data_IF_571654170874
#
_entry.id   IF_571654170874
#
_cell.length_a   1.000
_cell.length_b   1.000
_cell.length_c   1.000
_cell.angle_alpha   90.00
_cell.angle_beta   90.00
_cell.angle_gamma   90.00
#
_symmetry.space_group_name_H-M   'P 1'
#
loop_
_entity.id
_entity.type
_entity.pdbx_description
1 polymer ?
#
# COMPACT_ATOMS: atom_id res chain seq x y z
N UNK A 1 13.26 7.83 14.75
CA UNK A 1 13.57 8.56 14.10
C UNK A 1 14.50 8.09 12.70
N UNK A 2 15.31 7.82 13.53
CA UNK A 2 16.83 6.81 12.47
C UNK A 2 15.73 5.96 12.00
N UNK A 3 15.12 4.62 12.04
CA UNK A 3 14.21 4.17 11.29
C UNK A 3 13.47 4.74 10.43
N UNK A 4 13.25 6.04 10.50
CA UNK A 4 12.36 6.32 8.95
C UNK A 4 13.42 6.75 7.82
N UNK A 5 14.47 7.40 8.36
CA UNK A 5 15.62 8.13 7.44
C UNK A 5 15.95 6.78 6.59
N UNK A 6 15.91 5.20 7.68
CA UNK A 6 16.90 4.10 6.49
C UNK A 6 15.28 3.52 6.10
N UNK A 7 14.33 4.24 5.64
CA UNK A 7 13.04 3.62 5.12
C UNK A 7 12.55 2.51 5.96
N UNK A 8 12.60 1.84 7.07
CA UNK A 8 12.27 0.70 7.99
C UNK A 8 11.07 1.05 8.26
N UNK A 9 10.13 -0.49 7.77
CA UNK A 9 8.56 -0.22 8.26
C UNK A 9 8.22 -0.11 9.84
N UNK A 10 8.77 0.43 10.50
CA UNK A 10 8.39 0.42 12.14
C UNK A 10 7.13 1.42 12.25
N UNK A 11 5.70 0.68 12.39
CA UNK A 11 4.60 1.84 12.73
C UNK A 11 5.17 2.20 14.63
N UNK A 12 4.68 3.28 14.73
CA UNK A 12 4.69 3.82 15.63
C UNK A 12 4.17 3.43 16.77
N UNK A 13 2.90 2.25 16.49
CA UNK A 13 1.96 1.91 17.17
C UNK A 13 3.14 0.72 17.91
N UNK A 14 3.58 -0.46 17.14
CA UNK A 14 4.68 -1.29 17.29
C UNK A 14 6.06 -0.95 18.62
N UNK A 15 6.15 -0.16 17.74
CA UNK A 15 7.40 1.40 18.77
C UNK A 15 7.00 1.61 20.22
N UNK A 16 5.60 1.84 20.28
CA UNK A 16 4.94 2.21 21.83
C UNK A 16 4.81 0.95 22.44
N UNK A 17 4.03 0.08 21.47
CA UNK A 17 3.80 -1.78 21.69
C UNK A 17 5.18 -2.10 22.59
N UNK A 18 6.25 -1.73 21.75
CA UNK A 18 7.87 -2.99 22.45
C UNK A 18 8.53 -1.74 23.84
N UNK A 19 8.13 -0.48 23.62
CA UNK A 19 8.46 -0.01 24.93
C UNK A 19 7.25 0.71 26.10
N UNK A 20 5.90 -0.19 25.98
CA UNK A 20 5.25 -0.50 27.14
C UNK A 20 4.37 0.84 27.03
N UNK A 21 4.64 2.32 26.11
CA UNK A 21 3.83 3.35 26.01
C UNK A 21 2.86 3.65 25.14
N UNK A 22 1.59 4.31 25.32
CA UNK A 22 0.62 4.58 24.55
C UNK A 22 1.16 5.27 23.21
N UNK A 23 0.76 4.59 22.12
CA UNK A 23 1.14 5.00 21.01
C UNK A 23 0.94 6.22 20.64
N UNK A 24 -0.15 7.06 21.00
CA UNK A 24 -0.56 8.49 21.12
C UNK A 24 0.71 9.44 21.50
N UNK A 25 1.12 9.26 22.76
CA UNK A 25 2.43 9.71 23.45
C UNK A 25 3.50 9.31 22.79
N UNK A 26 4.13 8.22 22.07
CA UNK A 26 4.89 8.16 21.27
C UNK A 26 4.72 9.24 19.83
N UNK A 27 3.66 8.74 19.11
CA UNK A 27 3.68 10.20 18.29
C UNK A 27 2.88 11.36 18.69
N UNK A 28 3.11 12.04 19.77
CA UNK A 28 3.32 13.17 20.34
C UNK A 28 4.23 13.77 20.28
N UNK A 29 5.05 12.77 21.13
CA UNK A 29 6.87 13.02 21.26
C UNK A 29 7.61 13.37 19.57
N UNK A 30 7.46 12.31 18.96
CA UNK A 30 7.80 12.20 17.68
C UNK A 30 7.26 13.20 16.96
N UNK A 31 6.58 13.80 17.14
CA UNK A 31 5.84 15.18 16.27
C UNK A 31 6.56 16.70 17.06
N UNK A 32 6.95 16.42 18.40
CA UNK A 32 7.61 17.22 19.01
C UNK A 32 8.85 17.17 18.03
N UNK A 33 9.53 16.40 18.28
CA UNK A 33 10.87 16.35 18.01
C UNK A 33 10.82 16.80 16.21
N UNK A 34 10.12 15.83 15.98
CA UNK A 34 9.93 16.66 14.25
C UNK A 34 10.13 17.83 14.03
N UNK A 35 9.18 18.81 14.82
CA UNK A 35 9.51 20.17 14.95
C UNK A 35 10.25 20.74 15.05
N UNK A 36 11.15 20.15 16.88
CA UNK A 36 12.17 21.25 17.08
C UNK A 36 13.51 20.48 16.04
N UNK A 37 13.69 19.54 15.31
CA UNK A 37 14.34 19.33 14.52
C UNK A 37 14.62 19.74 12.93
N UNK A 38 13.48 20.69 12.54
CA UNK A 38 12.77 21.21 11.62
C UNK A 38 13.05 20.19 10.76
N UNK A 39 12.93 19.10 10.67
CA UNK A 39 12.47 17.73 9.78
C UNK A 39 11.22 17.95 8.84
N UNK A 40 10.75 17.32 7.78
CA UNK A 40 9.82 16.91 7.01
C UNK A 40 9.42 15.86 7.56
N UNK A 41 8.32 15.80 7.93
CA UNK A 41 7.56 14.39 8.39
C UNK A 41 7.64 13.20 7.31
N UNK A 42 8.32 12.34 7.84
CA UNK A 42 8.31 11.34 7.26
C UNK A 42 7.97 10.32 6.96
N UNK A 43 6.06 9.56 6.34
CA UNK A 43 5.91 8.64 6.57
C UNK A 43 6.34 7.43 5.86
N UNK A 44 5.75 6.21 6.70
CA UNK A 44 6.69 5.01 6.64
C UNK A 44 6.37 4.83 4.97
N UNK A 45 6.94 4.48 3.87
CA UNK A 45 6.63 4.02 2.96
C UNK A 45 5.50 2.57 2.93
N UNK A 46 4.74 2.61 2.12
CA UNK A 46 3.29 1.69 2.51
C UNK A 46 4.30 0.37 2.19
N UNK A 47 4.87 0.14 0.40
CA UNK A 47 5.91 -1.20 0.03
C UNK A 47 6.41 -1.59 1.47
N UNK A 48 7.00 -1.28 2.39
CA UNK A 48 7.96 -1.61 3.06
C UNK A 48 6.85 -2.44 4.56
N UNK A 49 5.82 -1.55 4.79
CA UNK A 49 5.05 -1.98 5.39
C UNK A 49 4.50 -3.46 5.32
N UNK A 50 3.96 -3.40 3.94
CA UNK A 50 3.69 -4.52 3.25
C UNK A 50 4.55 -5.72 3.25
N UNK A 51 5.79 -5.73 3.05
CA UNK A 51 6.86 -6.73 3.39
C UNK A 51 7.14 -7.07 5.08
N UNK A 52 6.84 -5.84 5.83
CA UNK A 52 6.70 -6.57 7.20
C UNK A 52 5.45 -7.26 7.81
N UNK A 53 4.40 -6.72 6.96
CA UNK A 53 3.21 -7.57 7.66
C UNK A 53 3.21 -9.05 6.81
N UNK A 54 3.87 -9.19 5.73
CA UNK A 54 3.72 -10.48 5.03
C UNK A 54 5.20 -10.91 5.92
N UNK A 55 5.95 -10.43 6.51
CA UNK A 55 6.88 -11.35 6.73
C UNK A 55 6.37 -11.92 8.07
N UNK A 56 5.42 -11.17 8.64
CA UNK A 56 4.40 -12.48 9.76
C UNK A 56 3.39 -13.14 9.37
N UNK A 57 2.60 -12.69 8.31
CA UNK A 57 1.57 -13.08 7.98
C UNK A 57 1.24 -15.02 7.23
N UNK A 58 2.81 -14.64 5.98
CA UNK A 58 3.04 -15.84 4.82
C UNK A 58 3.20 -16.84 5.65
N UNK A 59 3.76 -17.20 6.92
CA UNK A 59 4.24 -18.56 7.24
C UNK A 59 2.78 -19.21 7.84
N UNK A 60 1.90 -18.45 8.38
CA UNK A 60 0.84 -19.46 8.56
C UNK A 60 0.06 -19.87 7.04
N UNK A 61 0.42 -19.32 5.88
CA UNK A 61 -0.58 -19.64 4.96
C UNK A 61 0.53 -20.98 3.96
N UNK A 62 1.86 -20.85 3.76
CA UNK A 62 2.85 -21.13 3.50
C UNK A 62 3.99 -21.48 4.26
N UNK A 63 3.49 -22.68 5.08
CA UNK A 63 4.94 -23.09 6.12
C UNK A 63 6.06 -24.04 5.00
N UNK A 64 7.27 -23.14 5.41
CA UNK A 64 8.50 -23.80 4.99
C UNK A 64 8.57 -22.86 3.52
N UNK A 65 8.23 -22.19 3.49
CA UNK A 65 8.09 -21.59 2.51
C UNK A 65 10.20 -20.84 2.47
N UNK A 66 10.92 -21.17 1.07
CA UNK A 66 11.93 -20.92 0.67
C UNK A 66 12.58 -19.52 0.04
N UNK A 67 13.78 -19.12 0.23
CA UNK A 67 13.88 -18.04 -0.69
C UNK A 67 13.22 -16.73 -0.09
N UNK A 68 13.64 -15.52 -1.10
CA UNK A 68 13.56 -13.89 -0.40
C UNK A 68 12.05 -13.51 -0.37
N UNK A 69 11.23 -13.06 0.70
CA UNK A 69 10.22 -12.60 0.83
C UNK A 69 9.50 -11.91 -0.28
N UNK A 70 10.55 -10.79 -0.59
CA UNK A 70 10.15 -9.95 -1.78
C UNK A 70 10.00 -10.80 -3.03
N UNK A 71 10.14 -11.86 -3.03
CA UNK A 71 10.41 -12.79 -4.54
C UNK A 71 9.22 -13.54 -4.72
N UNK A 72 7.72 -13.59 -3.21
CA UNK A 72 6.90 -14.18 -3.13
C UNK A 72 5.81 -13.96 -4.80
N UNK A 73 5.14 -14.49 -4.57
CA UNK A 73 4.12 -13.99 -5.31
C UNK A 73 3.14 -13.34 -5.01
N UNK A 74 2.79 -13.46 -3.70
CA UNK A 74 1.77 -12.78 -2.96
C UNK A 74 2.01 -11.10 -2.80
N UNK A 75 3.65 -11.53 -2.44
CA UNK A 75 4.39 -10.27 -1.46
C UNK A 75 4.84 -9.08 -3.40
N UNK A 76 4.74 -9.87 -4.39
CA UNK A 76 5.90 -8.80 -5.45
C UNK A 76 4.02 -8.32 -6.32
N UNK A 77 2.69 -8.83 -6.02
CA UNK A 77 1.56 -8.46 -6.31
C UNK A 77 1.20 -7.37 -5.58
N UNK A 78 1.24 -7.62 -3.81
CA UNK A 78 1.13 -6.36 -2.82
C UNK A 78 2.23 -5.14 -2.94
N UNK A 79 3.49 -5.43 -3.84
CA UNK A 79 3.97 -4.73 -3.80
C UNK A 79 4.11 -3.57 -4.57
N UNK A 80 3.17 -4.05 -6.32
CA UNK A 80 2.78 -3.36 -7.25
C UNK A 80 0.89 -2.79 -6.94
N UNK A 81 0.57 -3.41 -5.91
CA UNK A 81 -0.81 -2.53 -5.35
C UNK A 81 -0.78 -1.49 -4.21
N UNK A 82 0.48 -1.64 -3.40
CA UNK A 82 0.73 -0.73 -2.94
C UNK A 82 1.91 0.36 -3.09
N UNK A 83 2.04 0.35 -4.41
CA UNK A 83 2.79 1.26 -5.37
C UNK A 83 1.61 2.17 -6.27
N UNK A 84 0.65 1.63 -6.43
CA UNK A 84 -0.25 1.87 -7.35
C UNK A 84 -1.43 3.17 -6.05
N UNK A 85 -1.47 2.34 -5.00
CA UNK A 85 -2.30 3.24 -4.39
C UNK A 85 -1.34 4.65 -3.41
N UNK A 86 -0.01 4.34 -3.55
CA UNK A 86 0.75 5.42 -3.11
C UNK A 86 0.91 6.45 -4.46
N UNK A 87 0.25 6.11 -5.71
CA UNK A 87 -0.11 7.10 -6.10
C UNK A 87 -1.26 8.40 -6.62
N UNK A 88 -2.49 7.84 -5.67
CA UNK A 88 -3.55 7.90 -5.68
C UNK A 88 -3.84 8.19 -4.75
N UNK A 89 -2.91 8.62 -3.59
CA UNK A 89 -3.21 9.00 -2.54
C UNK A 89 -4.37 8.46 -1.48
N UNK A 90 -4.14 7.42 -1.69
CA UNK A 90 -5.14 6.65 -1.47
C UNK A 90 -5.20 6.19 0.20
N UNK A 91 -4.18 6.10 0.83
CA UNK A 91 -3.72 6.25 2.12
C UNK A 91 -3.69 7.51 2.77
N UNK A 92 -4.23 8.32 2.12
CA UNK A 92 -3.82 9.84 3.10
C UNK A 92 -5.29 9.88 4.14
N UNK A 93 -4.56 9.74 5.23
CA UNK A 93 -5.61 10.32 6.41
C UNK A 93 -5.65 9.16 7.25
N UNK A 94 -5.53 7.95 7.11
CA UNK A 94 -5.27 6.36 7.61
C UNK A 94 -4.39 5.99 7.75
N UNK A 95 -4.66 5.01 8.70
CA UNK A 95 -3.21 4.10 9.36
C UNK A 95 -2.46 3.45 8.22
N UNK A 96 -1.28 3.68 7.48
CA UNK A 96 -0.89 3.13 6.55
C UNK A 96 -0.16 1.78 6.79
N UNK A 97 -0.17 0.91 7.97
CA UNK A 97 0.11 -0.32 8.88
C UNK A 97 -1.50 -1.33 8.34
N UNK A 98 -2.57 -0.51 9.06
CA UNK A 98 -3.45 -1.11 8.44
C UNK A 98 -3.89 -1.17 6.65
N UNK A 99 -3.92 -0.13 6.17
CA UNK A 99 -3.57 -0.11 4.93
C UNK A 99 -2.74 -1.13 4.07
N UNK A 100 -1.32 -1.69 4.72
CA UNK A 100 -0.60 -2.57 4.47
C UNK A 100 -1.13 -3.66 4.44
N UNK A 101 -2.10 -4.28 5.87
CA UNK A 101 -2.59 -5.28 5.61
C UNK A 101 -3.96 -5.60 4.86
N UNK A 102 -4.23 -4.71 4.85
CA UNK A 102 -5.75 -4.59 3.83
C UNK A 102 -5.57 -5.09 2.37
N UNK A 103 -3.99 -4.33 1.82
CA UNK A 103 -3.80 -5.02 0.38
C UNK A 103 -3.36 -6.28 0.50
N UNK A 104 -2.46 -6.79 1.58
CA UNK A 104 -2.28 -8.93 1.87
C UNK A 104 -3.56 -9.31 1.80
N UNK A 105 -5.04 -8.70 2.17
CA UNK A 105 -5.82 -9.55 2.33
C UNK A 105 -6.13 -9.55 0.63
N UNK A 106 -6.30 -8.39 0.27
CA UNK A 106 -6.72 -8.58 -1.53
C UNK A 106 -5.73 -9.58 -2.19
N UNK A 107 -4.64 -9.49 -1.98
CA UNK A 107 -3.22 -10.18 -2.62
C UNK A 107 -3.55 -11.63 -2.89
N UNK A 108 -3.94 -12.02 -0.70
CA UNK A 108 -3.70 -13.75 -0.90
C UNK A 108 -5.03 -14.10 -1.10
N UNK A 109 -6.26 -13.16 -1.24
CA UNK A 109 -7.15 -13.71 -2.23
C UNK A 109 -7.44 -14.19 -3.69
N UNK A 110 -6.25 -12.82 -4.41
CA UNK A 110 -5.72 -13.15 -5.53
C UNK A 110 -5.49 -14.61 -5.69
N UNK A 111 -4.35 -14.71 -5.48
CA UNK A 111 -3.54 -15.84 -5.49
C UNK A 111 -4.01 -17.46 -4.96
N UNK A 112 -4.67 -17.61 -3.74
CA UNK A 112 -5.37 -18.73 -3.45
C UNK A 112 -6.58 -19.15 -3.63
N UNK A 113 -7.82 -18.34 -4.58
CA UNK A 113 -8.82 -18.52 -4.77
C UNK A 113 -9.72 -19.07 -4.36
N UNK A 114 -9.86 -19.09 -3.00
CA UNK A 114 -10.66 -19.84 -2.27
C UNK A 114 -11.57 -19.13 -1.09
N UNK A 115 -11.08 -17.60 -0.61
CA UNK A 115 -11.67 -17.09 -0.24
C UNK A 115 -11.77 -15.53 -0.90
N UNK A 116 -12.83 -14.86 -0.11
CA UNK A 116 -12.93 -13.22 -0.08
C UNK A 116 -11.94 -12.33 0.54
N UNK A 117 -11.81 -11.33 0.07
CA UNK A 117 -10.31 -10.72 0.74
C UNK A 117 -10.87 -10.16 2.74
N UNK A 118 -12.50 -10.40 2.64
CA UNK A 118 -13.07 -9.67 3.81
C UNK A 118 -13.23 -11.25 4.74
N UNK A 119 -12.72 -12.25 3.97
CA UNK A 119 -12.59 -13.57 5.06
C UNK A 119 -10.97 -13.46 5.65
N UNK A 120 -10.30 -13.28 5.07
CA UNK A 120 -8.90 -13.13 5.24
C UNK A 120 -8.40 -11.82 6.34
N UNK A 121 -9.87 -10.55 6.03
CA UNK A 121 -9.21 -9.79 7.29
C UNK A 121 -9.19 -10.33 8.44
N UNK A 122 -9.73 -11.34 9.17
CA UNK A 122 -9.97 -11.80 10.52
C UNK A 122 -8.52 -12.22 10.84
N UNK A 123 -8.10 -13.36 10.11
CA UNK A 123 -6.82 -13.92 10.30
C UNK A 123 -5.66 -12.68 10.42
N UNK A 124 -5.51 -11.92 9.56
CA UNK A 124 -4.71 -11.17 8.92
C UNK A 124 -4.42 -10.09 10.30
N UNK A 125 -6.04 -9.75 10.42
CA UNK A 125 -6.19 -8.25 11.69
C UNK A 125 -5.21 -9.31 12.87
N UNK A 126 -6.03 -10.11 13.19
CA UNK A 126 -5.29 -11.15 14.91
C UNK A 126 -3.83 -11.43 14.69
N UNK A 127 -2.85 -11.50 13.30
CA UNK A 127 -1.89 -11.77 13.05
C UNK A 127 -0.59 -10.36 13.38
N UNK A 128 -1.58 -9.21 12.43
CA UNK A 128 -0.75 -8.15 12.65
C UNK A 128 -1.06 -7.06 13.55
N UNK A 129 -2.38 -7.53 15.22
CA UNK A 129 -2.48 -6.81 16.13
C UNK A 129 -3.36 -5.77 15.79
N UNK A 130 -4.63 -5.73 15.04
CA UNK A 130 -5.23 -4.77 14.20
C UNK A 130 -6.79 -4.84 14.28
N UNK A 131 -7.45 -3.86 14.25
CA UNK A 131 -8.99 -3.86 14.06
C UNK A 131 -9.13 -4.55 13.18
N UNK A 132 -10.00 -5.29 12.84
CA UNK A 132 -10.74 -6.34 11.82
C UNK A 132 -12.32 -4.92 10.96
N UNK A 133 -12.60 -4.49 11.87
CA UNK A 133 -13.26 -3.59 11.17
C UNK A 133 -12.57 -2.56 10.11
N UNK A 134 -11.26 -1.76 11.04
CA UNK A 134 -10.60 -1.13 9.93
C UNK A 134 -9.67 -1.81 8.94
N UNK A 135 -9.65 -3.07 8.93
CA UNK A 135 -9.14 -3.70 7.95
C UNK A 135 -10.06 -3.71 6.80
N UNK A 136 -11.27 -4.17 7.23
CA UNK A 136 -12.74 -4.60 6.24
C UNK A 136 -12.67 -3.34 5.73
N UNK A 137 -12.95 -2.27 6.12
CA UNK A 137 -13.11 -0.63 5.32
C UNK A 137 -12.44 -0.47 4.64
N UNK A 138 -10.51 -0.83 4.80
CA UNK A 138 -9.27 -0.30 4.20
C UNK A 138 -9.70 -1.12 2.39
N UNK A 139 -10.05 -2.51 2.96
CA UNK A 139 -10.31 -3.63 1.95
C UNK A 139 -11.50 -2.83 0.82
N UNK A 140 -12.64 -2.90 1.56
CA UNK A 140 -14.08 -2.19 0.53
C UNK A 140 -13.78 -0.43 -0.05
N UNK A 141 -12.71 0.40 0.85
CA UNK A 141 -12.45 1.40 -0.28
C UNK A 141 -10.91 1.07 -1.22
N UNK A 142 -10.50 0.20 -1.25
CA UNK A 142 -9.37 -0.33 -2.13
C UNK A 142 -10.13 -1.09 -3.53
N UNK A 143 -11.22 -1.96 -2.92
CA UNK A 143 -11.94 -2.97 -3.75
C UNK A 143 -12.88 -1.77 -4.84
N UNK A 144 -13.57 -0.68 -4.41
CA UNK A 144 -14.41 0.14 -5.15
C UNK A 144 -13.18 1.32 -6.10
N UNK A 145 -12.22 1.34 -5.12
CA UNK A 145 -10.75 2.58 -6.29
C UNK A 145 -10.35 1.43 -6.95
N UNK A 146 -9.97 0.60 -6.93
CA UNK A 146 -9.36 -0.43 -8.06
C UNK A 146 -10.46 -1.14 -9.47
N UNK A 147 -11.92 -0.73 -8.52
CA UNK A 147 -12.68 -1.23 -9.56
C UNK A 147 -13.01 0.12 -10.21
N UNK A 148 -13.14 1.51 -10.10
CA UNK A 148 -13.03 2.52 -10.75
C UNK A 148 -11.60 2.82 -11.49
N UNK A 149 -10.22 2.44 -11.32
CA UNK A 149 -9.00 2.26 -12.12
C UNK A 149 -9.50 1.25 -13.35
N UNK A 150 -9.79 0.58 -13.45
CA UNK A 150 -10.44 -0.59 -13.77
C UNK A 150 -11.12 -0.33 -15.37
N UNK A 151 -12.33 0.78 -15.14
CA UNK A 151 -13.22 0.73 -15.73
C UNK A 151 -12.84 1.82 -16.89
N UNK A 152 -11.50 2.09 -16.36
CA UNK A 152 -10.46 3.14 -17.85
C UNK A 152 -9.43 2.24 -18.39
N UNK A 153 -9.93 0.46 -18.49
CA UNK A 153 -8.99 0.16 -19.26
C UNK A 153 -10.09 -0.66 -20.24
N UNK A 154 -10.09 -0.51 -21.65
CA UNK A 154 -10.55 -1.03 -22.79
C UNK A 154 -11.19 -1.84 -22.38
N UNK A 155 -9.96 -3.24 -22.14
CA UNK A 155 -9.97 -4.30 -21.75
C UNK A 155 -10.55 -5.41 -20.81
N UNK A 156 -11.04 -4.36 -19.69
CA UNK A 156 -11.26 -4.71 -18.33
C UNK A 156 -13.01 -4.91 -18.37
N UNK A 157 -13.78 -4.45 -19.38
CA UNK A 157 -15.31 -4.66 -19.58
C UNK A 157 -15.86 -5.71 -19.51
N UNK A 158 -16.83 -5.87 -18.66
CA UNK A 158 -17.61 -6.74 -18.10
C UNK A 158 -17.60 -7.78 -16.98
N UNK A 159 -16.12 -6.94 -15.76
CA UNK A 159 -16.60 -7.58 -14.35
C UNK A 159 -17.30 -6.93 -13.96
N UNK A 160 -18.22 -7.67 -13.11
CA UNK A 160 -19.49 -7.52 -12.13
C UNK A 160 -18.16 -6.67 -10.68
N UNK A 161 -19.23 -5.75 -9.86
CA UNK A 161 -18.80 -5.47 -9.01
C UNK A 161 -18.29 -5.81 -8.20
N UNK A 162 -18.70 -7.19 -7.79
CA UNK A 162 -18.18 -7.75 -6.44
C UNK A 162 -17.19 -8.51 -6.55
N UNK A 163 -16.31 -8.68 -8.05
CA UNK A 163 -15.03 -9.20 -8.28
C UNK A 163 -14.22 -7.88 -8.76
N UNK A 164 -14.37 -6.94 -8.50
CA UNK A 164 -14.03 -5.27 -9.84
C UNK A 164 -12.51 -5.17 -8.49
N UNK A 165 -12.08 -5.43 -6.86
CA UNK A 165 -11.12 -5.61 -6.48
C UNK A 165 -10.03 -6.61 -6.65
N UNK A 166 -10.50 -7.20 -6.68
CA UNK A 166 -9.48 -9.10 -6.91
C UNK A 166 -8.79 -8.31 -8.48
N UNK A 167 -10.07 -8.71 -9.14
CA UNK A 167 -9.88 -8.21 -10.88
C UNK A 167 -8.85 -7.09 -10.68
N UNK A 168 -9.17 -6.06 -9.93
CA UNK A 168 -7.84 -4.91 -9.89
C UNK A 168 -6.61 -4.58 -9.34
N UNK A 169 -6.34 -5.55 -8.44
CA UNK A 169 -5.44 -6.46 -7.79
C UNK A 169 -4.54 -7.40 -8.90
N UNK A 170 -5.56 -8.16 -9.71
CA UNK A 170 -4.71 -8.55 -10.82
C UNK A 170 -4.27 -7.85 -12.03
N UNK A 171 -4.47 -6.82 -12.18
CA UNK A 171 -4.13 -5.55 -13.41
C UNK A 171 -3.21 -4.12 -12.53
N UNK A 172 -2.81 -4.65 -11.40
CA UNK A 172 -1.94 -3.64 -10.54
C UNK A 172 -1.35 -2.92 -11.58
N UNK A 173 -0.20 -4.14 -11.93
CA UNK A 173 0.81 -4.11 -12.82
C UNK A 173 0.94 -3.19 -13.72
N UNK A 174 0.04 -3.86 -14.56
CA UNK A 174 -0.66 -2.94 -15.93
C UNK A 174 -0.98 -1.58 -15.54
N UNK A 175 -1.85 -0.84 -14.62
CA UNK A 175 -2.11 0.08 -13.39
C UNK A 175 -1.14 0.94 -13.64
N UNK A 176 0.01 0.43 -12.68
CA UNK A 176 1.41 1.37 -12.37
C UNK A 176 1.99 1.89 -13.56
N UNK A 177 2.49 1.08 -14.47
CA UNK A 177 2.67 1.17 -16.37
C UNK A 177 2.28 2.32 -16.77
N UNK A 178 0.80 1.87 -16.61
CA UNK A 178 0.21 3.58 -17.73
C UNK A 178 0.66 4.64 -16.90
N UNK A 179 0.13 4.28 -15.49
CA UNK A 179 0.38 5.63 -14.35
C UNK A 179 1.99 6.29 -14.83
N UNK A 180 3.18 5.32 -14.92
CA UNK A 180 4.33 5.92 -14.82
C UNK A 180 4.35 6.67 -16.63
N UNK A 181 3.93 5.68 -18.05
CA UNK A 181 3.73 6.23 -18.73
C UNK A 181 3.33 7.53 -19.45
N UNK A 182 1.74 8.21 -18.56
CA UNK A 182 0.97 9.13 -18.57
C UNK A 182 1.79 10.17 -18.23
N UNK A 183 2.74 10.00 -16.56
CA UNK A 183 3.30 11.10 -16.36
C UNK A 183 4.91 11.31 -16.85
N UNK A 184 5.83 10.51 -17.54
CA UNK A 184 6.60 10.81 -18.70
C UNK A 184 6.06 11.71 -19.83
N UNK A 185 4.70 11.29 -20.36
CA UNK A 185 4.28 12.17 -21.73
C UNK A 185 4.05 13.31 -21.03
N UNK A 186 3.47 13.65 -19.79
CA UNK A 186 2.71 14.85 -19.36
C UNK A 186 4.35 16.16 -19.12
N UNK A 187 5.45 14.72 -18.43
CA UNK A 187 6.43 15.64 -18.01
C UNK A 187 7.28 16.63 -19.24
N UNK A 188 7.56 15.68 -20.29
CA UNK A 188 7.69 15.39 -21.56
C UNK A 188 6.90 16.88 -22.29
N UNK A 189 5.39 17.12 -22.31
CA UNK A 189 4.96 18.10 -22.81
C UNK A 189 5.24 19.68 -22.25
N UNK A 190 5.61 19.62 -21.04
CA UNK A 190 5.90 20.65 -20.29
C UNK A 190 7.38 20.93 -20.40
N UNK A 191 8.58 20.15 -20.68
CA UNK A 191 9.79 21.04 -21.47
C UNK A 191 9.54 21.30 -22.65
N UNK A 192 8.80 20.87 -23.25
CA UNK A 192 8.07 20.91 -25.08
C UNK A 192 7.82 22.51 -24.85
N UNK A 193 6.95 22.64 -23.96
CA UNK A 193 6.04 23.74 -23.35
C UNK A 193 7.49 25.52 -23.02
N UNK A 194 7.50 24.53 -22.37
CA UNK A 194 8.85 25.67 -21.61
C UNK A 194 9.84 25.84 -22.81
N UNK A 195 10.27 24.95 -23.67
CA UNK A 195 11.40 25.49 -24.69
C UNK A 195 11.06 25.99 -25.83
N UNK A 196 9.58 25.98 -26.12
CA UNK A 196 9.05 27.12 -27.11
C UNK A 196 8.68 28.30 -26.48
N UNK A 197 8.29 28.50 -25.40
CA UNK A 197 9.06 30.17 -24.85
C UNK A 197 9.72 30.59 -24.17
N UNK A 198 10.69 29.75 -24.57
CA UNK A 198 12.33 30.10 -24.77
C UNK A 198 13.26 30.89 -25.80
N UNK A 199 12.58 29.89 -26.49
CA UNK A 199 12.76 30.27 -28.23
C UNK A 199 12.37 31.24 -29.11
N UNK A 200 11.50 32.14 -28.00
CA UNK A 200 10.73 33.03 -28.79
C UNK A 200 10.97 34.84 -28.38
N UNK A 201 12.66 34.74 -27.73
CA UNK A 201 13.53 35.78 -27.28
C UNK A 201 14.31 35.83 -28.59
#
# INVERSE_FOLDING_TARGET
MAAREERHALPLGRAGAALSVPSILVGKEYRGLTLLMQRGYVFPALETLVVAAAAVVLPSYEPGMAGPLRQQPVVRKALEVARLLSYVEAADGYSPAVAAAAILCMCLSEQYKDAKPSTYAYQVAALLQHSRDAVQQHIHRYEVMLGGMLEMLPFAGGVGSSAAGVEGVRHAGVLVKLHELARAAEEAKKEQEQRLQHGRL
#
